data_IF_631938844709
#
_entry.id   IF_631938844709
#
_cell.length_a   1.000
_cell.length_b   1.000
_cell.length_c   1.000
_cell.angle_alpha   90.00
_cell.angle_beta   90.00
_cell.angle_gamma   90.00
#
_symmetry.space_group_name_H-M   'P 1'
#
loop_
_entity.id
_entity.type
_entity.pdbx_description
1 polymer ?
#
# COMPACT_ATOMS: atom_id res chain seq x y z
N UNK A 1 -15.21 0.77 -11.51
CA UNK A 1 -14.96 0.34 -12.42
C UNK A 1 -14.56 0.15 -13.41
N UNK A 2 -13.19 -0.78 -13.30
CA UNK A 2 -11.95 -0.38 -14.57
C UNK A 2 -12.17 -0.86 -15.88
N UNK A 3 -11.82 -0.03 -16.66
CA UNK A 3 -12.19 -0.10 -18.15
C UNK A 3 -11.64 -1.01 -19.33
N UNK A 4 -11.02 -2.45 -18.54
CA UNK A 4 -9.68 -3.04 -19.23
C UNK A 4 -10.85 -4.45 -19.04
N UNK A 5 -11.90 -5.04 -19.21
CA UNK A 5 -12.59 -5.94 -19.57
C UNK A 5 -13.83 -5.81 -20.72
N UNK A 6 -13.35 -4.81 -21.60
CA UNK A 6 -14.47 -4.11 -22.86
C UNK A 6 -13.96 -4.70 -24.15
N UNK A 7 -13.52 -5.11 -24.58
CA UNK A 7 -13.40 -5.27 -26.14
C UNK A 7 -13.63 -6.22 -26.45
N UNK A 8 -14.27 -7.70 -25.71
CA UNK A 8 -15.22 -8.56 -26.39
C UNK A 8 -16.20 -8.98 -25.40
N UNK A 9 -16.47 -8.47 -24.14
CA UNK A 9 -17.33 -8.38 -23.20
C UNK A 9 -16.90 -9.51 -22.77
N UNK A 10 -18.24 -10.09 -21.51
CA UNK A 10 -17.85 -11.66 -20.63
C UNK A 10 -18.25 -12.37 -21.74
N UNK A 11 -17.37 -13.57 -21.54
CA UNK A 11 -17.42 -14.79 -22.36
C UNK A 11 -18.03 -15.82 -21.09
N UNK A 12 -18.93 -16.17 -21.45
CA UNK A 12 -19.59 -17.53 -20.96
C UNK A 12 -19.05 -18.80 -20.98
N UNK A 13 -18.47 -19.14 -20.07
CA UNK A 13 -17.30 -20.40 -19.91
C UNK A 13 -15.65 -20.19 -19.71
N UNK A 14 -15.18 -18.85 -19.77
CA UNK A 14 -13.93 -18.82 -19.51
C UNK A 14 -13.15 -19.45 -18.25
N UNK A 15 -13.22 -20.45 -17.98
CA UNK A 15 -12.37 -21.49 -17.05
C UNK A 15 -10.73 -21.27 -17.10
N UNK A 16 -10.52 -21.15 -18.36
CA UNK A 16 -9.11 -20.79 -18.75
C UNK A 16 -8.52 -19.60 -18.87
N UNK A 17 -7.63 -18.82 -18.46
CA UNK A 17 -7.13 -17.71 -19.05
C UNK A 17 -6.55 -17.72 -19.87
N UNK A 18 -6.15 -18.33 -20.97
CA UNK A 18 -4.81 -18.68 -21.99
C UNK A 18 -6.13 -18.17 -23.58
N UNK A 19 -7.09 -18.47 -23.27
CA UNK A 19 -8.35 -18.56 -24.40
C UNK A 19 -8.37 -16.60 -24.66
N UNK A 20 -7.96 -15.66 -23.64
CA UNK A 20 -8.61 -14.67 -24.17
C UNK A 20 -8.05 -13.90 -25.52
N UNK A 21 -7.60 -14.67 -26.57
CA UNK A 21 -7.54 -13.95 -27.54
C UNK A 21 -6.65 -13.07 -27.76
N UNK A 22 -5.90 -12.37 -26.85
CA UNK A 22 -4.67 -11.26 -27.21
C UNK A 22 -3.61 -11.96 -27.88
N UNK A 23 -3.96 -11.56 -29.27
CA UNK A 23 -2.26 -11.75 -29.58
C UNK A 23 -0.78 -10.67 -29.06
N UNK A 24 -0.41 -11.30 -28.07
CA UNK A 24 0.46 -10.77 -27.57
C UNK A 24 1.73 -10.45 -29.25
N UNK A 25 2.07 -9.41 -29.29
CA UNK A 25 2.66 -9.62 -30.31
C UNK A 25 4.07 -9.33 -29.68
N UNK A 26 4.68 -11.24 -30.13
CA UNK A 26 5.95 -11.63 -29.04
C UNK A 26 7.06 -10.65 -29.64
N UNK A 27 7.37 -9.57 -28.90
CA UNK A 27 8.66 -9.03 -29.50
C UNK A 27 9.86 -10.45 -29.16
N UNK A 28 10.63 -10.33 -30.43
CA UNK A 28 11.97 -10.93 -30.37
C UNK A 28 12.29 -10.96 -29.48
N UNK A 29 11.80 -12.70 -28.69
CA UNK A 29 12.69 -13.28 -27.48
C UNK A 29 14.14 -13.53 -28.12
N UNK A 30 14.93 -12.30 -27.44
CA UNK A 30 16.53 -12.71 -27.15
C UNK A 30 16.45 -14.04 -26.57
N UNK A 31 16.93 -15.36 -26.94
CA UNK A 31 17.10 -16.56 -26.61
C UNK A 31 18.45 -16.30 -25.71
N UNK A 32 18.31 -15.91 -24.52
CA UNK A 32 18.85 -15.72 -23.66
C UNK A 32 19.08 -17.17 -22.85
N UNK A 33 19.92 -17.90 -23.11
CA UNK A 33 19.97 -19.11 -22.86
C UNK A 33 20.38 -19.21 -20.83
N UNK A 34 19.22 -19.73 -20.18
CA UNK A 34 19.34 -19.20 -18.79
C UNK A 34 18.16 -20.56 -18.19
N UNK A 35 18.19 -21.32 -18.48
CA UNK A 35 17.56 -22.58 -17.75
C UNK A 35 17.84 -22.66 -16.24
N UNK A 36 17.92 -21.27 -15.69
CA UNK A 36 18.14 -20.82 -14.45
C UNK A 36 17.56 -19.86 -14.02
N UNK A 37 16.87 -19.28 -14.51
CA UNK A 37 15.88 -17.89 -14.84
C UNK A 37 14.39 -18.64 -13.88
N UNK A 38 14.08 -20.20 -13.85
CA UNK A 38 13.06 -19.97 -12.89
C UNK A 38 12.84 -19.86 -11.31
N UNK A 39 13.89 -19.25 -10.88
CA UNK A 39 13.98 -18.89 -9.24
C UNK A 39 12.98 -17.84 -9.34
N UNK A 40 12.04 -18.44 -8.08
CA UNK A 40 10.76 -17.94 -7.85
C UNK A 40 11.51 -16.44 -7.26
N UNK A 41 11.26 -15.17 -7.92
CA UNK A 41 11.89 -13.75 -7.92
C UNK A 41 10.62 -13.28 -6.80
N UNK A 42 10.25 -13.75 -6.23
CA UNK A 42 9.39 -12.90 -4.97
C UNK A 42 10.43 -11.93 -3.87
N UNK A 43 11.53 -12.38 -3.48
CA UNK A 43 12.52 -11.79 -2.70
C UNK A 43 13.06 -10.79 -3.26
N UNK A 44 13.24 -10.84 -5.11
CA UNK A 44 13.61 -9.75 -5.30
C UNK A 44 12.48 -8.45 -6.00
N UNK A 45 11.41 -8.57 -5.99
CA UNK A 45 10.04 -7.94 -6.26
C UNK A 45 9.75 -7.38 -4.46
N UNK A 46 9.93 -7.58 -3.31
CA UNK A 46 9.66 -7.17 -2.00
C UNK A 46 10.71 -6.04 -1.72
N UNK A 47 12.50 -6.61 -2.90
CA UNK A 47 13.49 -5.16 -2.84
C UNK A 47 12.72 -4.22 -3.27
N UNK A 48 12.28 -4.65 -4.55
CA UNK A 48 11.73 -3.32 -5.39
C UNK A 48 10.96 -2.79 -4.81
N UNK A 49 9.98 -3.21 -4.00
CA UNK A 49 8.99 -2.42 -2.77
C UNK A 49 9.14 -1.92 -1.96
N UNK A 50 10.42 -2.27 -1.17
CA UNK A 50 11.26 -1.57 -0.38
C UNK A 50 11.73 -0.54 -0.80
N UNK A 51 12.36 -0.33 -1.81
CA UNK A 51 12.70 0.89 -2.63
C UNK A 51 12.07 1.66 -2.86
N UNK A 52 10.83 1.30 -3.52
CA UNK A 52 10.17 2.20 -3.80
C UNK A 52 9.29 2.86 -2.77
N UNK A 53 9.15 2.31 -1.37
CA UNK A 53 8.44 2.85 -0.41
C UNK A 53 9.38 3.78 0.43
N UNK A 54 11.19 3.77 0.26
CA UNK A 54 12.23 4.22 1.35
C UNK A 54 12.24 5.56 0.16
N UNK A 55 11.76 5.34 -1.44
CA UNK A 55 12.16 6.70 -1.87
C UNK A 55 10.60 7.60 -2.07
N UNK A 56 9.79 7.36 -1.32
CA UNK A 56 8.58 8.40 -1.14
C UNK A 56 8.81 9.48 -0.22
N UNK A 57 8.75 10.26 -0.31
CA UNK A 57 8.95 11.13 0.47
C UNK A 57 8.12 11.37 1.60
N UNK A 58 6.71 11.03 1.37
CA UNK A 58 5.36 10.93 2.31
C UNK A 58 6.19 9.80 3.58
N UNK A 59 6.83 8.52 3.10
CA UNK A 59 7.35 7.62 4.48
C UNK A 59 7.98 8.54 5.44
N UNK A 60 8.91 9.53 4.95
CA UNK A 60 9.93 9.77 6.06
C UNK A 60 8.84 10.99 6.84
N UNK A 61 8.20 11.91 5.85
CA UNK A 61 6.81 12.71 7.08
C UNK A 61 6.06 11.95 7.88
N UNK A 62 5.61 10.65 7.67
CA UNK A 62 4.55 9.86 8.40
C UNK A 62 5.17 9.33 9.20
N UNK A 63 6.33 9.09 9.41
CA UNK A 63 7.60 8.48 10.59
C UNK A 63 7.75 9.34 11.09
N UNK A 64 8.00 11.12 10.69
CA UNK A 64 8.37 12.44 11.26
C UNK A 64 7.46 12.62 11.86
N UNK A 65 5.85 12.59 11.62
CA UNK A 65 5.00 12.81 12.51
C UNK A 65 4.77 11.68 13.41
N UNK A 66 4.66 10.37 13.28
CA UNK A 66 4.73 9.47 14.31
C UNK A 66 5.46 9.23 15.53
N UNK A 67 6.71 10.13 15.00
CA UNK A 67 8.15 10.02 16.34
C UNK A 67 7.39 11.31 17.26
N UNK A 68 6.81 12.25 16.52
CA UNK A 68 6.45 13.78 17.44
C UNK A 68 5.14 13.42 17.96
N UNK A 69 4.43 12.49 17.53
CA UNK A 69 3.10 12.44 18.22
C UNK A 69 3.24 11.62 19.51
N UNK A 70 4.59 11.17 19.98
CA UNK A 70 4.89 10.07 21.23
C UNK A 70 5.98 10.69 22.09
N UNK A 71 5.68 12.20 21.34
CA UNK A 71 6.38 13.33 22.33
C UNK A 71 5.44 13.62 23.48
N UNK A 72 5.85 13.90 24.83
CA UNK A 72 5.52 14.46 25.96
C UNK A 72 4.69 15.68 25.74
N UNK A 73 3.17 15.59 26.04
CA UNK A 73 2.18 16.61 25.77
C UNK A 73 2.91 18.23 26.53
N UNK A 74 3.74 17.92 27.24
CA UNK A 74 4.04 19.03 27.77
C UNK A 74 5.33 18.48 28.50
N UNK A 75 6.42 19.46 29.27
CA UNK A 75 7.29 18.95 29.69
C UNK A 75 7.64 18.84 31.09
N UNK A 76 6.09 18.23 31.78
CA UNK A 76 6.02 17.83 33.31
C UNK A 76 5.34 16.86 33.47
N UNK A 77 4.77 16.46 31.82
CA UNK A 77 3.58 15.13 32.07
C UNK A 77 4.41 13.87 31.18
N UNK A 78 3.91 12.44 31.93
CA UNK A 78 4.55 11.63 31.19
C UNK A 78 3.28 11.19 30.10
N UNK A 79 2.68 11.47 29.59
CA UNK A 79 1.47 11.62 28.82
C UNK A 79 1.97 11.79 27.28
N UNK A 80 1.66 11.41 26.16
CA UNK A 80 2.17 11.47 24.52
C UNK A 80 1.20 12.23 24.34
N UNK A 81 1.29 13.45 22.98
CA UNK A 81 0.40 14.14 22.64
C UNK A 81 -1.09 13.32 22.21
N UNK A 82 -0.34 12.02 21.69
CA UNK A 82 -1.06 10.98 20.98
C UNK A 82 -2.17 10.41 22.07
N UNK A 83 -1.81 10.10 23.24
CA UNK A 83 -2.50 9.52 24.29
C UNK A 83 -3.81 10.58 24.68
N UNK A 84 -2.83 11.82 25.28
CA UNK A 84 -3.95 12.91 25.62
C UNK A 84 -5.18 13.01 24.55
N UNK A 85 -5.11 13.38 23.47
CA UNK A 85 -5.67 13.49 22.42
C UNK A 85 -6.83 12.36 22.40
N UNK A 86 -6.58 11.02 22.35
CA UNK A 86 -7.24 9.72 22.24
C UNK A 86 -8.28 9.95 23.57
N UNK A 87 -7.53 10.18 24.61
CA UNK A 87 -8.38 9.99 25.85
C UNK A 87 -9.24 11.37 25.91
N UNK A 88 -8.99 12.42 25.23
CA UNK A 88 -10.40 13.48 24.93
C UNK A 88 -11.19 13.12 24.14
N UNK A 89 -10.98 12.52 22.70
CA UNK A 89 -12.04 12.20 21.80
C UNK A 89 -12.61 10.79 22.52
N UNK A 90 -11.99 9.62 23.52
CA UNK A 90 -13.11 8.91 24.16
C UNK A 90 -13.81 9.43 24.93
N UNK A 91 -13.74 10.50 25.53
CA UNK A 91 -14.69 11.40 26.72
C UNK A 91 -15.73 11.73 25.12
N UNK A 92 -15.26 12.66 24.45
CA UNK A 92 -15.84 13.67 23.25
C UNK A 92 -16.96 12.54 22.86
N UNK A 93 -16.24 11.45 22.51
CA UNK A 93 -17.53 9.97 22.33
C UNK A 93 -18.62 9.82 23.36
N UNK A 94 -17.86 9.39 24.19
CA UNK A 94 -18.66 9.08 25.63
C UNK A 94 -19.92 9.68 26.11
N UNK A 95 -20.01 11.25 25.75
CA UNK A 95 -20.44 12.21 26.24
C UNK A 95 -21.47 12.41 25.28
N UNK A 96 -21.59 12.39 23.73
CA UNK A 96 -21.43 13.50 23.06
C UNK A 96 -21.36 14.91 22.55
N UNK A 97 -19.80 15.32 22.95
CA UNK A 97 -19.77 16.48 23.26
C UNK A 97 -19.45 16.51 21.28
N UNK A 98 -19.95 18.38 20.75
CA UNK A 98 -19.75 18.82 19.69
C UNK A 98 -18.08 19.03 19.46
N UNK A 99 -17.65 18.63 18.51
CA UNK A 99 -16.34 19.25 17.93
C UNK A 99 -15.81 20.62 18.11
N UNK A 100 -17.08 21.70 18.12
CA UNK A 100 -16.86 22.92 18.27
C UNK A 100 -17.25 22.95 19.27
N UNK A 101 -16.45 23.07 20.46
CA UNK A 101 -16.10 23.65 21.88
C UNK A 101 -15.43 25.02 21.96
#
# INVERSE_FOLDING_TARGET
>A
MERHLCKLGFMPNCGRWYEHGESQEQEAYILVDSFEENKDRMDAMMDDFVQQVENAAEVSEYFGLLASSKEPLHGATTLSQLAAVTRLMAIKSKYNFSVSC
#
